data_IF_099921258548
#
_entry.id   IF_099921258548
#
_cell.length_a   1.000
_cell.length_b   1.000
_cell.length_c   1.000
_cell.angle_alpha   90.00
_cell.angle_beta   90.00
_cell.angle_gamma   90.00
#
_symmetry.space_group_name_H-M   'P 1'
#
loop_
_entity.id
_entity.type
_entity.pdbx_description
1 polymer ?
#
# COMPACT_ATOMS: atom_id res chain seq x y z
N UNK A 1 -5.67 25.47 -13.54
CA UNK A 1 -6.49 24.22 -13.24
C UNK A 1 -5.73 23.33 -12.61
N UNK A 2 -6.30 23.00 -11.15
CA UNK A 2 -6.29 21.76 -10.58
C UNK A 2 -6.57 20.44 -11.41
N UNK A 3 -5.67 19.90 -12.46
CA UNK A 3 -6.26 18.76 -12.70
C UNK A 3 -6.66 17.58 -11.79
N UNK A 4 -7.54 17.20 -12.25
CA UNK A 4 -8.09 16.17 -10.95
C UNK A 4 -6.95 14.61 -11.42
N UNK A 5 -6.17 14.65 -10.14
CA UNK A 5 -5.67 12.91 -10.48
C UNK A 5 -6.76 12.31 -10.66
N UNK A 6 -6.29 11.52 -11.71
CA UNK A 6 -7.46 9.95 -11.78
C UNK A 6 -6.75 9.09 -11.06
N UNK A 7 -7.06 8.54 -9.85
CA UNK A 7 -6.64 6.85 -9.52
C UNK A 7 -6.96 6.02 -10.47
N UNK A 8 -6.38 5.29 -10.62
CA UNK A 8 -6.40 4.08 -12.07
C UNK A 8 -6.50 2.33 -11.27
N UNK A 9 -6.21 2.34 -10.17
CA UNK A 9 -6.26 0.81 -9.69
C UNK A 9 -7.33 1.50 -8.03
N UNK A 10 -7.84 0.22 -8.02
CA UNK A 10 -8.85 -0.23 -7.10
C UNK A 10 -7.89 -0.75 -5.72
N UNK A 11 -8.43 -0.31 -4.52
CA UNK A 11 -7.91 -0.49 -3.29
C UNK A 11 -7.74 -2.36 -3.48
N UNK A 12 -8.78 -3.02 -3.96
CA UNK A 12 -8.63 -4.46 -4.00
C UNK A 12 -7.28 -5.23 -5.11
N UNK A 13 -7.17 -3.97 -5.92
CA UNK A 13 -6.10 -4.25 -6.81
C UNK A 13 -4.38 -3.79 -6.39
N UNK A 14 -4.92 -2.61 -4.94
CA UNK A 14 -3.57 -2.49 -4.93
C UNK A 14 -2.97 -3.44 -3.47
N UNK A 15 -4.15 -3.96 -2.78
CA UNK A 15 -4.21 -5.27 -1.91
C UNK A 15 -3.25 -6.25 -2.65
N UNK A 16 -3.39 -6.95 -4.07
CA UNK A 16 -3.21 -8.16 -4.71
C UNK A 16 -1.73 -7.68 -5.42
N UNK A 17 -1.49 -6.16 -5.55
CA UNK A 17 -0.13 -6.15 -5.42
C UNK A 17 0.99 -6.13 -4.61
N UNK A 18 0.22 -5.51 -3.32
CA UNK A 18 1.12 -5.80 -2.13
C UNK A 18 1.45 -7.46 -1.72
N UNK A 19 0.62 -7.84 -1.47
CA UNK A 19 0.36 -9.53 -1.41
C UNK A 19 1.50 -10.23 -2.22
N UNK A 20 1.81 -9.62 -3.41
CA UNK A 20 3.06 -10.33 -4.25
C UNK A 20 4.78 -9.96 -3.94
N UNK A 21 4.44 -9.20 -2.89
CA UNK A 21 6.09 -8.45 -1.86
C UNK A 21 6.56 -9.07 -0.45
N UNK A 22 5.10 -9.67 0.06
CA UNK A 22 5.46 -10.12 1.58
C UNK A 22 5.98 -11.69 1.31
N UNK A 23 6.79 -11.52 1.87
CA UNK A 23 8.02 -12.88 1.86
C UNK A 23 7.83 -13.48 3.63
N UNK A 24 7.73 -12.50 4.51
CA UNK A 24 7.81 -13.20 5.32
C UNK A 24 6.66 -14.21 6.56
N UNK A 25 6.80 -14.98 6.35
CA UNK A 25 5.49 -16.54 6.84
C UNK A 25 4.48 -15.73 8.20
N UNK A 26 3.21 -16.25 7.56
CA UNK A 26 2.27 -15.39 8.97
C UNK A 26 1.66 -13.84 8.48
N UNK A 27 2.80 -13.17 8.01
CA UNK A 27 2.23 -11.68 7.37
C UNK A 27 1.17 -12.26 6.33
N UNK A 28 0.23 -10.99 6.82
CA UNK A 28 -0.92 -10.82 5.67
C UNK A 28 -1.19 -9.58 5.55
N UNK A 29 -1.47 -8.94 4.25
CA UNK A 29 -1.92 -7.76 3.73
C UNK A 29 -3.51 -7.50 4.55
N UNK A 30 -3.22 -6.30 5.15
CA UNK A 30 -4.54 -5.71 5.39
C UNK A 30 -5.32 -5.27 4.16
N UNK A 31 -6.84 -3.66 4.77
CA UNK A 31 -7.00 -3.33 4.26
C UNK A 31 -6.38 -1.91 3.47
N UNK A 32 -6.39 -1.92 2.21
CA UNK A 32 -5.22 -0.18 1.64
C UNK A 32 -6.54 0.50 2.16
N UNK A 33 -5.86 1.82 2.68
CA UNK A 33 -6.29 3.28 2.20
C UNK A 33 -5.93 4.12 1.77
N UNK A 34 -6.43 4.80 1.03
CA UNK A 34 -5.96 5.90 0.16
C UNK A 34 -5.82 7.21 0.37
N UNK A 35 -4.24 7.78 0.67
CA UNK A 35 -3.91 8.93 1.10
C UNK A 35 -2.73 9.66 0.35
N UNK A 36 -2.91 11.02 0.01
CA UNK A 36 -1.98 11.71 -0.65
C UNK A 36 -0.72 12.07 0.44
N UNK A 37 0.46 11.75 -0.33
CA UNK A 37 1.66 11.78 0.33
C UNK A 37 2.41 12.51 -0.89
N UNK A 38 3.24 13.52 -0.36
CA UNK A 38 4.15 14.48 -1.48
C UNK A 38 3.70 14.72 -2.81
N UNK A 39 2.31 14.85 -2.63
CA UNK A 39 1.20 15.17 -4.21
C UNK A 39 0.92 13.99 -4.73
N UNK A 40 1.19 12.48 -4.17
CA UNK A 40 1.05 11.53 -5.35
C UNK A 40 0.05 10.96 -4.30
N UNK A 41 -1.11 10.35 -5.37
CA UNK A 41 -2.29 9.64 -4.70
C UNK A 41 -1.40 8.34 -4.43
N UNK A 42 -1.82 7.74 -3.23
CA UNK A 42 -1.20 6.13 -2.91
C UNK A 42 -2.15 5.80 -1.58
N UNK A 43 -2.09 4.18 -2.10
CA UNK A 43 -2.40 3.20 -1.22
C UNK A 43 -1.65 2.53 -0.34
N UNK A 44 -1.86 3.02 1.02
CA UNK A 44 -0.99 2.41 1.96
C UNK A 44 -1.62 1.24 2.19
N UNK A 45 -1.06 0.28 2.46
CA UNK A 45 -1.89 -1.44 2.76
C UNK A 45 -0.93 -1.86 3.70
N UNK A 46 -1.11 -2.19 4.97
CA UNK A 46 -0.35 -2.47 6.73
C UNK A 46 -0.30 -4.08 6.20
N UNK A 47 0.78 -4.48 6.57
CA UNK A 47 1.54 -5.70 6.88
C UNK A 47 1.01 -6.24 7.81
N UNK A 48 -0.30 -7.26 8.85
CA UNK A 48 -0.17 -7.59 9.60
C UNK A 48 0.11 -9.21 10.14
N UNK A 49 0.63 -9.49 11.24
CA UNK A 49 1.21 -10.68 12.11
C UNK A 49 -0.08 -10.64 12.75
N UNK A 50 -0.54 -12.05 13.07
CA UNK A 50 -1.74 -12.34 14.29
C UNK A 50 -2.40 -11.09 14.70
N UNK A 51 -2.73 -10.34 13.46
CA UNK A 51 -3.41 -8.74 13.57
C UNK A 51 -3.26 -8.02 14.29
N UNK A 52 -1.62 -8.13 14.47
CA UNK A 52 -0.68 -7.04 14.86
C UNK A 52 0.16 -6.31 13.40
N UNK A 53 -0.30 -4.73 13.11
CA UNK A 53 1.04 -4.34 12.34
C UNK A 53 2.42 -4.38 12.27
N UNK A 54 3.05 -4.84 11.44
CA UNK A 54 4.44 -4.70 11.49
C UNK A 54 4.68 -4.21 10.85
N UNK A 55 4.28 -3.29 9.86
CA UNK A 55 4.59 -2.40 8.70
C UNK A 55 3.65 -2.44 7.43
N UNK A 56 4.33 -1.61 6.69
CA UNK A 56 3.28 -1.49 5.23
C UNK A 56 3.56 -1.54 4.05
N UNK A 57 3.06 -1.28 2.85
CA UNK A 57 3.73 -1.47 1.45
C UNK A 57 2.61 0.27 1.34
N UNK A 58 3.57 0.45 0.26
CA UNK A 58 2.77 1.72 -0.33
C UNK A 58 2.69 1.23 -1.88
N UNK A 59 1.27 1.64 -2.22
CA UNK A 59 1.21 1.30 -3.73
C UNK A 59 1.04 2.44 -4.38
N UNK A 60 1.38 3.29 -5.54
CA UNK A 60 1.05 4.40 -6.26
C UNK A 60 -0.32 4.07 -6.75
N UNK A 61 -1.36 5.25 -6.74
CA UNK A 61 -2.35 4.85 -6.93
C UNK A 61 -3.01 5.07 -8.41
N UNK A 62 -2.27 5.38 -8.88
CA UNK A 62 -2.27 5.70 -10.68
C UNK A 62 -1.30 5.34 -11.40
N UNK A 63 -0.38 4.51 -11.06
CA UNK A 63 1.00 3.61 -11.52
C UNK A 63 0.36 2.35 -11.54
N UNK A 64 0.29 1.78 -9.88
CA UNK A 64 0.23 0.35 -9.19
C UNK A 64 1.85 0.46 -9.06
N UNK A 65 2.47 1.40 -8.94
CA UNK A 65 4.07 0.39 -8.76
C UNK A 65 3.97 0.51 -7.37
N UNK A 66 5.11 -0.55 -6.27
CA UNK A 66 5.46 -0.23 -5.33
C UNK A 66 6.58 0.99 -4.84
N UNK A 67 6.05 1.58 -3.99
CA UNK A 67 6.77 3.09 -3.46
C UNK A 67 7.55 2.87 -2.23
N UNK A 68 8.07 1.45 -1.99
CA UNK A 68 8.35 0.93 -1.02
C UNK A 68 7.46 1.08 0.60
N UNK A 69 7.71 0.91 1.33
CA UNK A 69 6.70 1.13 2.87
C UNK A 69 7.56 1.33 4.08
N UNK A 70 6.97 1.81 4.97
CA UNK A 70 7.28 1.12 6.57
C UNK A 70 7.38 0.00 6.63
N UNK A 71 8.91 -0.86 7.41
CA UNK A 71 8.83 -1.86 8.27
C UNK A 71 9.37 -1.34 9.15
N UNK A 72 9.05 -1.57 10.24
CA UNK A 72 9.63 -1.22 11.44
C UNK A 72 11.04 -1.65 11.76
N UNK A 73 12.03 -0.20 12.05
CA UNK A 73 13.49 -0.63 12.51
C UNK A 73 12.94 -0.87 14.07
N UNK A 74 13.90 -1.73 14.61
CA UNK A 74 13.99 -2.68 15.20
C UNK A 74 13.15 -1.89 16.58
#
# INVERSE_FOLDING_TARGET
MKGSVKIKISPSEAQKIAETYVKEPGAKVGIPQLDEVNGQMMYIVPIEINGSPVGEITINAVTGENMGGAGGAP
#
